data_IF_077130880694
#
_entry.id   IF_077130880694
#
_cell.length_a   1.000
_cell.length_b   1.000
_cell.length_c   1.000
_cell.angle_alpha   90.00
_cell.angle_beta   90.00
_cell.angle_gamma   90.00
#
_symmetry.space_group_name_H-M   'P 1'
#
loop_
_entity.id
_entity.type
_entity.pdbx_description
1 polymer ?
#
# COMPACT_ATOMS: atom_id res chain seq x y z
N UNK A 1 -60.90 -8.57 20.69
CA UNK A 1 -60.15 -7.68 20.01
C UNK A 1 -58.70 -7.40 20.48
N UNK A 2 -57.71 -7.50 19.83
CA UNK A 2 -56.30 -7.35 20.11
C UNK A 2 -55.83 -6.43 19.48
N UNK A 3 -54.75 -6.05 20.38
CA UNK A 3 -53.63 -5.46 20.11
C UNK A 3 -53.14 -4.27 20.52
N UNK A 4 -51.96 -3.25 20.49
CA UNK A 4 -50.51 -3.94 21.10
C UNK A 4 -49.32 -2.86 21.80
N UNK A 5 -48.61 -3.62 22.92
CA UNK A 5 -47.85 -2.85 23.65
C UNK A 5 -47.09 -1.42 22.85
N UNK A 6 -46.92 -0.42 23.52
CA UNK A 6 -45.75 0.60 22.84
C UNK A 6 -44.15 -0.22 23.16
N UNK A 7 -43.98 -0.32 21.69
CA UNK A 7 -42.81 -0.25 21.65
C UNK A 7 -41.56 0.57 21.89
N UNK A 8 -40.88 0.60 22.87
CA UNK A 8 -39.77 1.67 23.08
C UNK A 8 -38.87 1.42 22.54
N UNK A 9 -38.75 2.03 21.26
CA UNK A 9 -37.19 1.87 20.37
C UNK A 9 -36.00 2.89 20.94
N UNK A 10 -35.10 1.97 21.27
CA UNK A 10 -34.05 2.34 21.54
C UNK A 10 -32.98 2.39 20.66
N UNK A 11 -32.46 3.56 19.84
CA UNK A 11 -31.97 3.67 18.95
C UNK A 11 -30.63 3.73 19.24
N UNK A 12 -30.09 2.47 19.22
CA UNK A 12 -28.39 1.95 19.42
C UNK A 12 -27.68 2.90 17.81
N UNK A 13 -27.26 4.12 18.61
CA UNK A 13 -26.20 4.90 17.76
C UNK A 13 -25.24 3.70 17.39
N UNK A 14 -25.25 3.16 16.41
CA UNK A 14 -24.04 2.16 15.73
C UNK A 14 -22.92 3.14 15.33
N UNK A 15 -21.96 3.73 16.16
CA UNK A 15 -20.85 4.80 15.75
C UNK A 15 -19.83 3.54 15.76
N UNK A 16 -19.93 3.48 13.67
CA UNK A 16 -18.84 2.57 13.22
C UNK A 16 -17.79 3.63 13.09
N UNK A 17 -16.81 3.42 14.23
CA UNK A 17 -15.56 3.85 14.15
C UNK A 17 -14.75 3.58 13.26
N UNK A 18 -14.84 4.05 11.43
CA UNK A 18 -13.98 4.19 10.69
C UNK A 18 -12.67 4.43 10.66
N UNK A 19 -12.27 3.98 11.17
CA UNK A 19 -10.74 3.85 11.78
C UNK A 19 -10.00 4.03 9.92
N UNK A 20 -9.66 4.72 9.31
CA UNK A 20 -9.09 5.27 8.47
C UNK A 20 -7.92 4.62 8.37
N UNK A 21 -6.72 4.48 7.21
CA UNK A 21 -5.98 3.71 7.51
C UNK A 21 -4.51 5.22 7.47
N UNK A 22 -3.77 5.22 8.23
CA UNK A 22 -2.66 6.30 8.70
C UNK A 22 -2.62 6.51 7.04
N UNK A 23 -2.06 7.39 6.53
CA UNK A 23 -1.73 7.48 5.22
C UNK A 23 -0.34 8.25 5.34
N UNK A 24 0.96 8.13 4.81
CA UNK A 24 1.83 8.98 4.70
C UNK A 24 2.01 9.12 3.41
N UNK A 25 3.04 10.42 3.53
CA UNK A 25 3.37 11.33 2.19
C UNK A 25 4.90 11.05 1.83
N UNK A 26 5.15 11.11 0.30
CA UNK A 26 6.42 10.74 -0.17
C UNK A 26 6.67 11.80 -1.27
N UNK A 27 7.87 12.60 -1.17
CA UNK A 27 8.08 13.04 -2.11
C UNK A 27 9.17 12.42 -3.25
N UNK A 28 8.38 12.42 -4.41
CA UNK A 28 9.02 11.88 -5.91
C UNK A 28 11.02 11.16 -5.72
N UNK A 29 11.30 12.52 -5.41
CA UNK A 29 12.98 12.55 -5.47
C UNK A 29 13.39 11.33 -4.06
N UNK A 30 12.37 11.29 -2.84
CA UNK A 30 12.62 10.03 -1.97
C UNK A 30 12.16 8.90 -2.26
N UNK A 31 11.13 8.64 -3.42
CA UNK A 31 11.02 7.58 -3.65
C UNK A 31 12.21 6.75 -4.57
N UNK A 32 12.84 7.71 -5.33
CA UNK A 32 13.53 7.73 -6.39
C UNK A 32 15.17 7.10 -5.62
N UNK A 33 15.44 7.53 -4.24
CA UNK A 33 16.56 7.71 -3.57
C UNK A 33 16.47 5.82 -3.00
N UNK A 34 15.12 5.68 -2.72
CA UNK A 34 15.32 4.28 -2.03
C UNK A 34 14.95 3.59 -2.56
N UNK A 35 14.04 3.06 -4.00
CA UNK A 35 14.34 2.21 -4.92
C UNK A 35 15.38 2.07 -5.81
N UNK A 36 16.30 0.81 -5.28
CA UNK A 36 17.35 1.00 -5.92
C UNK A 36 17.04 0.70 -7.64
N UNK A 37 17.67 1.26 -8.89
CA UNK A 37 18.08 0.54 -10.18
C UNK A 37 18.56 -1.25 -9.98
N UNK A 38 17.36 -1.78 -10.83
CA UNK A 38 17.29 -3.10 -10.99
C UNK A 38 18.53 -3.59 -11.65
N UNK A 39 19.34 -3.04 -12.11
CA UNK A 39 20.75 -3.59 -12.88
C UNK A 39 22.08 -3.78 -11.50
N UNK A 40 21.76 -3.11 -10.49
CA UNK A 40 22.76 -2.95 -9.57
C UNK A 40 22.26 -3.02 -8.11
N UNK A 41 21.17 -3.85 -7.80
CA UNK A 41 20.49 -4.60 -6.70
C UNK A 41 20.38 -5.97 -6.70
N UNK A 42 21.11 -6.57 -5.35
CA UNK A 42 20.72 -7.59 -5.06
C UNK A 42 19.11 -8.03 -4.17
N UNK A 43 18.47 -8.58 -5.18
CA UNK A 43 17.04 -8.77 -4.66
C UNK A 43 17.05 -9.97 -3.66
N UNK A 44 16.00 -9.25 -2.76
CA UNK A 44 15.63 -10.60 -1.33
C UNK A 44 14.79 -11.56 -1.94
N UNK A 45 14.48 -12.80 -2.11
CA UNK A 45 14.12 -13.28 -2.06
C UNK A 45 13.07 -13.75 -0.55
N UNK A 46 11.58 -13.65 -0.96
CA UNK A 46 10.57 -13.64 0.22
C UNK A 46 9.43 -14.64 -0.25
N UNK A 47 8.48 -15.11 0.58
CA UNK A 47 7.58 -15.63 0.68
C UNK A 47 6.53 -15.00 1.53
N UNK A 48 5.08 -14.83 0.69
CA UNK A 48 4.51 -14.40 1.79
C UNK A 48 2.84 -15.26 1.73
N UNK A 49 2.35 -15.21 2.73
CA UNK A 49 0.98 -16.16 2.95
C UNK A 49 0.27 -14.83 2.86
N UNK A 50 -0.75 -15.27 1.72
CA UNK A 50 -2.00 -14.23 1.49
C UNK A 50 -3.38 -14.57 2.55
N UNK A 51 -4.30 -13.86 3.11
CA UNK A 51 -5.39 -13.84 3.75
C UNK A 51 -6.15 -15.95 3.70
N UNK A 52 -6.18 -16.40 2.83
CA UNK A 52 -6.81 -17.56 2.29
C UNK A 52 -5.71 -18.55 3.18
N UNK A 53 -4.25 -17.86 2.94
CA UNK A 53 -3.30 -19.15 3.77
C UNK A 53 -2.57 -19.57 2.17
N UNK A 54 -2.92 -19.26 0.95
CA UNK A 54 -1.94 -19.60 0.14
C UNK A 54 -0.53 -18.57 -0.01
N UNK A 55 0.73 -19.58 -0.51
CA UNK A 55 1.73 -19.22 -0.28
C UNK A 55 2.18 -18.49 -1.66
N UNK A 56 2.81 -17.52 -2.10
CA UNK A 56 3.74 -16.91 -3.05
C UNK A 56 5.07 -16.46 -2.77
N UNK A 57 6.16 -16.63 -2.99
CA UNK A 57 7.51 -16.76 -3.77
C UNK A 57 7.72 -15.68 -4.66
N UNK A 58 8.15 -14.49 -4.37
CA UNK A 58 8.68 -13.36 -5.14
C UNK A 58 9.51 -12.64 -4.70
N UNK A 59 10.49 -11.97 -5.55
CA UNK A 59 11.71 -11.30 -4.99
C UNK A 59 11.84 -9.85 -5.07
N UNK A 60 12.07 -8.81 -3.72
CA UNK A 60 11.32 -7.57 -3.59
C UNK A 60 13.14 -6.98 -3.13
N UNK A 61 13.05 -5.77 -3.55
CA UNK A 61 14.00 -4.74 -2.59
C UNK A 61 14.47 -5.00 -0.98
N UNK A 62 15.91 -4.78 -0.65
CA UNK A 62 15.85 -5.32 0.54
C UNK A 62 15.57 -3.92 1.11
N UNK A 63 14.97 -3.46 1.21
CA UNK A 63 13.61 -2.24 2.43
C UNK A 63 13.15 -2.73 3.03
N UNK A 64 13.84 -2.15 4.29
CA UNK A 64 13.16 -3.34 5.57
C UNK A 64 11.90 -2.08 6.60
N UNK A 65 12.84 -0.43 6.15
CA UNK A 65 11.80 0.31 6.19
C UNK A 65 11.61 1.55 5.23
N UNK A 66 10.21 2.44 4.79
CA UNK A 66 10.10 3.34 3.94
C UNK A 66 10.21 4.45 5.08
N UNK A 67 10.61 5.19 4.23
CA UNK A 67 11.24 6.94 4.54
C UNK A 67 10.52 7.71 4.19
N UNK A 68 9.48 8.07 4.83
CA UNK A 68 8.32 9.35 4.43
C UNK A 68 7.54 9.85 5.41
N UNK A 69 6.63 10.91 5.09
CA UNK A 69 6.42 11.87 6.23
C UNK A 69 4.87 11.96 6.49
N UNK A 70 4.52 12.18 7.72
CA UNK A 70 3.04 12.42 7.96
C UNK A 70 2.56 13.88 7.13
N UNK A 71 1.17 13.95 7.54
CA UNK A 71 0.43 15.03 7.01
C UNK A 71 1.01 16.14 7.13
N UNK A 72 1.32 16.44 8.58
CA UNK A 72 2.21 17.63 9.07
C UNK A 72 3.72 17.63 8.66
N UNK A 73 4.19 16.78 7.97
CA UNK A 73 5.57 16.97 6.87
C UNK A 73 6.71 16.59 7.94
N UNK A 74 6.32 15.70 9.26
CA UNK A 74 6.88 15.07 10.11
C UNK A 74 7.75 13.78 9.76
N UNK A 75 8.87 13.59 9.29
CA UNK A 75 9.76 12.57 9.41
C UNK A 75 9.43 11.41 9.55
N UNK A 76 8.92 9.55 8.83
CA UNK A 76 8.19 8.49 9.37
C UNK A 76 8.50 8.00 8.98
N UNK A 77 9.07 6.12 9.75
CA UNK A 77 10.02 5.26 8.81
C UNK A 77 8.58 4.47 9.09
N UNK A 78 7.86 4.00 7.81
CA UNK A 78 7.09 3.05 7.77
C UNK A 78 7.39 1.56 7.92
N UNK A 79 7.24 0.26 8.34
CA UNK A 79 7.76 -0.96 8.06
C UNK A 79 7.21 -1.48 7.05
N UNK A 80 8.26 -1.87 6.18
CA UNK A 80 7.68 -2.56 5.18
C UNK A 80 7.40 -3.60 5.50
N UNK A 81 6.16 -4.29 4.51
CA UNK A 81 6.09 -5.45 4.08
C UNK A 81 5.00 -5.68 2.92
N UNK A 82 4.11 -7.08 3.12
CA UNK A 82 3.37 -7.24 1.78
C UNK A 82 1.73 -7.09 1.95
N UNK A 83 1.76 -6.00 2.71
CA UNK A 83 0.42 -5.23 3.02
C UNK A 83 0.39 -3.70 2.87
N UNK A 84 1.73 -3.49 2.28
CA UNK A 84 2.22 -1.59 2.51
C UNK A 84 1.64 -1.52 0.85
N UNK A 85 0.86 -0.91 1.15
CA UNK A 85 0.52 0.08 -0.36
C UNK A 85 0.89 1.34 -0.85
N UNK A 86 1.16 1.50 -2.09
CA UNK A 86 2.07 3.05 -2.26
C UNK A 86 1.07 3.76 -3.34
N UNK A 87 0.88 4.46 -3.71
CA UNK A 87 -0.56 5.34 -4.34
C UNK A 87 0.10 6.23 -5.11
N UNK A 88 -0.12 6.11 -6.83
CA UNK A 88 0.69 7.70 -7.49
C UNK A 88 -0.46 8.06 -7.83
N UNK A 89 -0.93 9.04 -7.90
CA UNK A 89 -1.64 10.54 -8.02
C UNK A 89 -1.11 11.34 -9.29
N UNK A 90 -1.30 11.07 -11.01
CA UNK A 90 -0.59 11.70 -11.70
C UNK A 90 -1.44 13.11 -11.72
N UNK A 91 -0.49 14.13 -13.07
CA UNK A 91 -1.09 15.57 -12.88
C UNK A 91 -2.37 15.78 -13.38
N UNK A 92 -2.77 14.11 -13.83
CA UNK A 92 -4.29 14.87 -14.55
C UNK A 92 -5.49 13.91 -13.63
N UNK A 93 -5.00 14.03 -12.05
CA UNK A 93 -5.68 13.69 -10.99
C UNK A 93 -5.93 11.93 -10.94
N UNK A 94 -5.42 11.03 -11.81
CA UNK A 94 -5.84 9.91 -11.62
C UNK A 94 -5.16 9.02 -11.09
N UNK A 95 -5.32 8.09 -10.11
CA UNK A 95 -4.59 7.33 -9.05
C UNK A 95 -4.44 6.03 -9.27
N UNK A 96 -3.50 5.71 -9.25
CA UNK A 96 -2.97 3.92 -9.45
C UNK A 96 -2.33 3.60 -7.83
N UNK A 97 -2.77 2.54 -7.68
CA UNK A 97 -2.64 1.83 -6.30
C UNK A 97 -1.77 0.28 -6.37
N UNK A 98 -0.34 0.30 -6.16
CA UNK A 98 0.20 -0.71 -6.02
C UNK A 98 0.69 -1.36 -4.45
N UNK A 99 1.23 -2.69 -4.83
CA UNK A 99 1.47 -2.91 -3.33
C UNK A 99 3.37 -2.41 -3.78
N UNK A 100 3.68 -1.81 -2.47
CA UNK A 100 5.11 -1.21 -2.51
C UNK A 100 6.08 -2.54 -2.77
N UNK A 101 5.94 -3.19 -2.40
CA UNK A 101 7.11 -4.78 -2.32
C UNK A 101 6.71 -5.40 -3.92
N UNK A 102 6.47 -5.02 -4.65
CA UNK A 102 6.13 -5.28 -6.27
C UNK A 102 5.81 -3.77 -7.09
N UNK A 103 6.53 -3.16 -7.15
CA UNK A 103 6.34 -1.62 -7.39
C UNK A 103 8.23 -1.44 -7.90
N UNK A 104 8.77 -0.92 -9.33
CA UNK A 104 10.06 -1.01 -9.57
C UNK A 104 10.16 0.08 -10.14
N UNK A 105 11.23 0.63 -10.52
CA UNK A 105 11.55 1.79 -11.53
C UNK A 105 12.49 1.01 -12.05
N UNK A 106 11.83 0.99 -13.82
CA UNK A 106 13.05 0.75 -14.69
C UNK A 106 12.64 2.37 -16.11
N UNK A 107 14.16 2.64 -16.14
CA UNK A 107 14.05 3.70 -16.38
C UNK A 107 13.39 5.25 -15.75
N UNK A 108 12.34 5.61 -16.68
CA UNK A 108 11.64 6.66 -16.54
C UNK A 108 10.29 6.32 -15.93
N UNK A 109 10.37 4.75 -15.25
CA UNK A 109 8.46 4.52 -15.04
C UNK A 109 8.44 3.92 -13.92
N UNK A 110 8.04 3.77 -13.36
CA UNK A 110 7.34 3.22 -12.30
C UNK A 110 6.46 2.16 -12.17
N UNK A 111 6.98 0.59 -12.51
CA UNK A 111 6.04 -0.19 -12.83
C UNK A 111 5.22 -0.75 -11.59
N UNK A 112 4.27 -1.05 -11.15
CA UNK A 112 3.44 -1.89 -9.83
C UNK A 112 2.33 -2.98 -10.50
N UNK A 113 2.05 -3.56 -9.51
CA UNK A 113 1.48 -4.52 -9.38
C UNK A 113 0.37 -4.23 -8.65
N UNK A 114 -0.81 -4.31 -9.13
CA UNK A 114 -2.18 -3.65 -8.65
C UNK A 114 -3.36 -4.42 -8.20
N UNK A 115 -2.65 -5.68 -8.40
CA UNK A 115 -3.04 -7.11 -7.81
C UNK A 115 -2.53 -8.04 -7.89
N UNK A 116 -2.48 -8.54 -6.49
CA UNK A 116 -1.39 -9.69 -6.12
C UNK A 116 -2.33 -11.56 -6.49
N UNK A 117 -3.35 -11.19 -6.90
CA UNK A 117 -4.01 -12.35 -7.40
C UNK A 117 -4.05 -12.82 -9.10
N UNK A 118 -4.47 -11.55 -9.06
CA UNK A 118 -4.61 -11.75 -10.86
C UNK A 118 -3.08 -10.97 -11.89
N UNK A 119 -1.93 -10.61 -10.65
CA UNK A 119 -0.74 -10.02 -11.37
C UNK A 119 -0.85 -8.97 -12.19
N UNK A 120 -2.23 -8.13 -12.27
CA UNK A 120 -2.23 -7.23 -12.81
C UNK A 120 -0.95 -6.02 -12.93
N UNK A 121 -0.32 -5.44 -13.91
CA UNK A 121 0.70 -4.56 -13.85
C UNK A 121 0.20 -3.43 -14.45
N UNK A 122 0.91 -2.52 -13.99
CA UNK A 122 0.44 -1.04 -15.03
C UNK A 122 2.00 -0.50 -14.73
N UNK A 123 2.42 0.43 -15.91
CA UNK A 123 3.50 1.75 -15.96
C UNK A 123 2.96 2.94 -15.39
N UNK A 124 3.30 4.02 -15.07
CA UNK A 124 3.33 5.13 -15.02
C UNK A 124 4.76 5.64 -15.16
N UNK A 125 4.69 6.54 -15.94
CA UNK A 125 6.01 7.86 -16.15
C UNK A 125 6.15 8.26 -14.94
N UNK A 126 7.67 8.26 -14.27
CA UNK A 126 7.85 9.40 -13.30
C UNK A 126 7.45 10.84 -13.34
N UNK A 127 7.81 11.11 -14.55
CA UNK A 127 7.58 12.65 -15.21
C UNK A 127 6.00 13.27 -14.69
N UNK A 128 5.17 12.40 -15.00
CA UNK A 128 3.49 12.29 -14.68
C UNK A 128 3.03 11.91 -12.76
N UNK A 129 3.96 12.19 -12.31
CA UNK A 129 3.99 11.74 -10.60
C UNK A 129 3.45 13.72 -10.33
N UNK A 130 2.11 13.34 -9.38
CA UNK A 130 2.46 14.60 -9.15
C UNK A 130 2.14 14.23 -7.26
N UNK A 131 1.34 13.20 -6.64
CA UNK A 131 1.83 12.95 -5.45
C UNK A 131 1.83 10.82 -4.87
N UNK A 132 2.90 11.19 -3.97
CA UNK A 132 2.93 9.63 -3.50
C UNK A 132 2.40 9.90 -2.29
N UNK A 133 1.60 8.77 -2.13
CA UNK A 133 0.73 8.33 -0.39
C UNK A 133 1.50 6.81 -0.20
N UNK A 134 1.71 6.91 0.91
CA UNK A 134 2.29 4.90 1.19
C UNK A 134 1.35 4.96 2.48
N UNK A 135 0.75 3.96 2.77
CA UNK A 135 -0.47 3.30 4.06
C UNK A 135 -0.17 1.72 3.58
N UNK A 136 -0.53 1.37 5.86
CA UNK A 136 -0.80 0.00 5.44
C UNK A 136 -1.96 -0.31 5.29
N UNK A 137 -2.03 -1.06 3.98
CA UNK A 137 -3.42 -1.81 3.66
C UNK A 137 -4.17 -2.72 4.61
N UNK A 138 -3.67 -2.97 5.52
CA UNK A 138 -4.36 -3.75 6.60
C UNK A 138 -4.71 -5.44 6.33
N UNK A 139 -4.50 -5.47 4.70
CA UNK A 139 -4.32 -6.59 4.55
C UNK A 139 -3.65 -7.96 5.34
N UNK A 140 -4.48 -8.97 5.77
CA UNK A 140 -3.63 -10.15 6.70
C UNK A 140 -2.36 -10.65 5.79
N UNK A 141 -1.62 -10.23 4.80
CA UNK A 141 -0.45 -10.86 4.16
C UNK A 141 0.65 -10.56 4.80
N UNK A 142 1.21 -11.27 5.71
CA UNK A 142 2.84 -12.27 6.39
C UNK A 142 3.93 -12.47 5.68
N UNK A 143 4.74 -12.11 5.61
CA UNK A 143 5.81 -12.91 5.29
C UNK A 143 6.54 -13.68 5.99
N UNK A 144 6.76 -15.48 5.56
CA UNK A 144 6.66 -16.50 6.10
C UNK A 144 7.83 -16.75 6.51
N UNK A 145 9.18 -16.34 5.21
CA UNK A 145 10.43 -16.91 5.76
C UNK A 145 10.88 -15.39 5.89
N UNK A 146 12.16 -15.01 6.80
CA UNK A 146 12.51 -13.82 7.17
C UNK A 146 14.43 -14.61 7.26
#
# INVERSE_FOLDING_TARGET
>A
MTTKPLLLTTIAALTIFSSSCKTYYMPVGTFLEQVPTLETVNLRQVTAQDPLGHKHTYSVYPIDSIKCFDKDGTPYKLKNGPSIEIRFTDINGRRSTFYFDRTWVIQDSVIGVQSKILSLKKAIPVSTIKIIEVQDGRKKYKYINQ
#
